data_IF_079104163911
#
_entry.id   IF_079104163911
#
_cell.length_a   1.000
_cell.length_b   1.000
_cell.length_c   1.000
_cell.angle_alpha   90.00
_cell.angle_beta   90.00
_cell.angle_gamma   90.00
#
_symmetry.space_group_name_H-M   'P 1'
#
loop_
_entity.id
_entity.type
_entity.pdbx_description
1 polymer ?
#
# COMPACT_ATOMS: atom_id res chain seq x y z
N UNK A 1 23.14 10.99 -1.66
CA UNK A 1 22.51 10.38 -0.06
C UNK A 1 21.04 10.05 -0.51
N UNK A 2 20.53 8.87 0.00
CA UNK A 2 19.06 8.60 -0.66
C UNK A 2 18.28 10.00 0.01
N UNK A 3 19.16 10.05 1.44
CA UNK A 3 17.54 10.88 2.42
C UNK A 3 17.66 12.32 1.72
N UNK A 4 16.18 13.28 1.59
CA UNK A 4 16.30 14.13 1.25
C UNK A 4 14.72 15.00 1.57
N UNK A 5 14.96 15.75 2.03
CA UNK A 5 13.22 16.61 2.49
C UNK A 5 12.77 17.34 1.50
N UNK A 6 13.42 16.94 0.27
CA UNK A 6 12.78 17.63 -0.65
C UNK A 6 11.69 16.14 -1.89
N UNK A 7 12.52 14.40 -1.24
CA UNK A 7 11.87 13.81 -1.36
C UNK A 7 10.11 13.95 -1.59
N UNK A 8 9.62 13.64 -2.41
CA UNK A 8 8.03 13.50 -2.56
C UNK A 8 8.05 11.89 -2.30
N UNK A 9 6.56 11.43 -1.33
CA UNK A 9 6.30 10.29 -1.39
C UNK A 9 5.43 9.95 -2.44
N UNK A 10 5.19 8.65 -2.74
CA UNK A 10 3.77 8.70 -3.91
C UNK A 10 3.24 7.14 -3.65
N UNK A 11 2.22 6.87 -2.69
CA UNK A 11 1.73 5.75 -2.80
C UNK A 11 -0.11 5.49 -2.96
N UNK A 12 0.55 4.22 -3.52
CA UNK A 12 -1.04 3.59 -4.63
C UNK A 12 -1.46 2.71 -3.42
N UNK A 13 -2.71 2.53 -3.20
CA UNK A 13 -3.62 1.86 -2.19
C UNK A 13 -4.71 1.15 -3.18
N UNK A 14 -5.02 -0.31 -2.78
CA UNK A 14 -6.11 -0.92 -2.92
C UNK A 14 -6.73 -1.43 -2.09
N UNK A 15 -7.91 -0.96 -1.99
CA UNK A 15 -9.08 -1.25 -0.91
C UNK A 15 -10.13 -2.36 -1.40
N UNK A 16 -10.78 -2.83 0.43
CA UNK A 16 -12.25 -3.46 -0.10
C UNK A 16 -13.28 -2.57 -0.47
N UNK A 17 -13.17 -1.33 -0.63
CA UNK A 17 -14.39 0.02 -0.49
C UNK A 17 -13.54 0.86 -0.49
N UNK A 18 -14.72 1.71 -0.93
CA UNK A 18 -14.40 3.52 -0.43
C UNK A 18 -14.94 3.81 1.20
N UNK A 19 -15.23 2.90 2.13
CA UNK A 19 -15.75 3.79 3.22
C UNK A 19 -14.55 3.25 4.38
N UNK A 20 -14.32 4.30 4.91
CA UNK A 20 -12.95 4.13 5.85
C UNK A 20 -12.96 3.49 6.88
N UNK A 21 -14.12 3.56 7.32
CA UNK A 21 -14.62 3.10 8.79
C UNK A 21 -14.92 1.53 8.30
N UNK A 22 -15.37 0.89 7.36
CA UNK A 22 -15.72 -0.55 7.25
C UNK A 22 -14.53 -1.21 6.53
N UNK A 23 -14.11 -0.35 5.42
CA UNK A 23 -13.15 -1.04 4.24
C UNK A 23 -11.97 -1.20 4.80
N UNK A 24 -11.45 -2.11 3.91
CA UNK A 24 -9.53 -2.85 4.79
C UNK A 24 -8.99 -2.23 3.74
N UNK A 25 -7.36 -2.14 3.72
CA UNK A 25 -6.42 -1.99 2.46
C UNK A 25 -6.00 -3.26 2.41
N UNK A 26 -5.81 -3.81 1.45
CA UNK A 26 -5.30 -5.33 0.53
C UNK A 26 -4.25 -4.83 -0.18
N UNK A 27 -3.95 -3.90 -0.63
CA UNK A 27 -2.46 -3.60 -1.38
C UNK A 27 -2.06 -2.15 -0.85
N UNK A 28 -0.91 -2.47 -0.82
CA UNK A 28 0.04 -0.50 -0.71
C UNK A 28 1.11 -0.54 -1.53
N UNK A 29 1.28 0.14 -2.27
CA UNK A 29 2.67 0.28 -2.91
C UNK A 29 3.39 1.72 -2.70
N UNK A 30 4.78 2.13 -2.52
CA UNK A 30 5.47 3.49 -2.57
C UNK A 30 6.22 3.42 -3.59
N UNK A 31 6.15 4.49 -3.96
CA UNK A 31 6.87 5.05 -5.01
C UNK A 31 7.86 6.58 -4.49
N UNK A 32 9.42 6.92 -4.48
CA UNK A 32 10.03 8.04 -4.12
C UNK A 32 10.65 8.54 -5.51
N UNK A 33 9.75 10.23 -5.15
CA UNK A 33 10.93 10.59 -6.19
C UNK A 33 11.28 11.85 -5.84
N UNK A 34 12.10 12.93 -6.67
CA UNK A 34 12.97 13.82 -6.21
C UNK A 34 11.56 15.24 -6.36
N UNK A 35 11.84 16.17 -6.26
CA UNK A 35 11.30 17.43 -6.09
C UNK A 35 10.83 18.19 -8.15
N UNK A 36 11.53 17.23 -8.44
CA UNK A 36 11.29 17.41 -10.27
C UNK A 36 10.71 16.10 -10.87
N UNK A 37 9.73 15.21 -9.50
CA UNK A 37 9.43 13.69 -10.37
C UNK A 37 10.28 12.68 -10.87
N UNK A 38 11.63 12.68 -10.45
CA UNK A 38 12.59 11.93 -11.21
C UNK A 38 12.32 10.62 -10.27
N UNK A 39 11.98 9.12 -10.56
CA UNK A 39 12.18 8.34 -9.35
C UNK A 39 13.43 7.87 -8.51
N UNK A 40 13.48 8.22 -7.34
CA UNK A 40 14.71 7.85 -7.00
C UNK A 40 14.37 6.44 -6.31
N UNK A 41 13.20 6.21 -5.76
CA UNK A 41 13.42 4.56 -5.47
C UNK A 41 11.72 3.95 -5.82
N UNK A 42 11.74 2.90 -6.18
CA UNK A 42 10.60 1.62 -5.92
C UNK A 42 10.48 1.22 -4.81
N UNK A 43 9.57 1.69 -4.14
CA UNK A 43 9.03 0.69 -2.94
C UNK A 43 8.86 -0.61 -3.10
N UNK A 44 8.56 -1.13 -2.03
CA UNK A 44 7.56 -2.40 -1.73
C UNK A 44 6.51 -2.42 -2.58
N UNK A 45 5.81 -3.57 -2.97
CA UNK A 45 4.86 -3.84 -3.20
C UNK A 45 3.95 -4.93 -2.32
N UNK A 46 2.74 -4.50 -1.20
CA UNK A 46 3.30 -5.32 -0.36
C UNK A 46 1.41 -5.59 -0.28
N UNK A 47 0.89 -6.69 -0.22
CA UNK A 47 -0.28 -7.40 -0.41
C UNK A 47 -1.02 -7.89 1.27
N UNK A 48 -1.65 -7.07 1.82
CA UNK A 48 -2.51 -7.43 3.10
C UNK A 48 -3.23 -8.22 3.02
N UNK A 49 -3.41 -9.54 3.82
CA UNK A 49 -4.13 -10.68 4.36
C UNK A 49 -5.37 -10.30 5.21
N UNK A 50 -6.78 -10.34 4.78
CA UNK A 50 -7.85 -10.07 4.93
C UNK A 50 -8.62 -11.66 4.97
N UNK A 51 -9.29 -11.62 5.91
CA UNK A 51 -10.23 -12.65 5.98
C UNK A 51 -11.27 -13.21 4.72
N UNK A 52 -11.56 -13.99 4.80
CA UNK A 52 -12.39 -14.09 3.73
C UNK A 52 -13.92 -13.53 3.75
N UNK A 53 -14.65 -13.51 5.47
CA UNK A 53 -15.28 -12.89 5.65
C UNK A 53 -15.26 -11.01 5.35
N UNK A 54 -13.92 -10.68 5.52
CA UNK A 54 -13.59 -8.87 4.96
C UNK A 54 -13.77 -9.21 3.33
N UNK A 55 -13.60 -10.32 2.57
CA UNK A 55 -13.65 -10.18 1.00
C UNK A 55 -15.08 -10.42 0.83
N UNK A 56 -15.90 -11.36 0.98
CA UNK A 56 -16.78 -10.97 0.65
C UNK A 56 -17.48 -10.34 0.87
N UNK A 57 -17.26 -9.62 1.78
CA UNK A 57 -18.49 -8.13 2.24
C UNK A 57 -17.87 -7.15 1.18
N UNK A 58 -16.98 -7.49 0.17
CA UNK A 58 -16.64 -6.05 -1.07
C UNK A 58 -17.99 -6.24 -1.57
N UNK A 59 -18.10 -5.02 -2.61
CA UNK A 59 -19.19 -4.60 -3.64
C UNK A 59 -19.16 -5.91 -4.81
N UNK A 60 -20.21 -6.09 -5.44
CA UNK A 60 -19.95 -6.65 -6.83
C UNK A 60 -18.44 -5.79 -7.52
N UNK A 61 -18.90 -4.82 -7.33
CA UNK A 61 -17.65 -3.68 -8.73
C UNK A 61 -16.15 -4.47 -8.10
N UNK A 62 -16.01 -4.28 -6.58
CA UNK A 62 -14.60 -4.30 -5.91
C UNK A 62 -14.39 -5.71 -6.09
N UNK A 63 -15.19 -6.39 -6.14
CA UNK A 63 -15.25 -8.07 -6.21
C UNK A 63 -14.78 -8.69 -7.39
N UNK A 64 -15.57 -7.67 -8.46
CA UNK A 64 -14.89 -8.34 -9.98
C UNK A 64 -13.60 -7.46 -10.54
N UNK A 65 -13.44 -6.28 -10.16
CA UNK A 65 -12.27 -5.42 -10.56
C UNK A 65 -10.96 -6.18 -9.72
N UNK A 66 -11.14 -6.47 -8.33
CA UNK A 66 -9.53 -7.38 -7.87
C UNK A 66 -9.86 -8.84 -8.32
N UNK A 67 -11.13 -9.60 -8.28
CA UNK A 67 -10.82 -10.57 -9.12
C UNK A 67 -10.19 -10.91 -10.34
N UNK A 68 -10.09 -9.71 -11.28
CA UNK A 68 -9.62 -9.93 -12.29
C UNK A 68 -8.25 -9.60 -12.69
N UNK A 69 -7.54 -8.64 -11.41
CA UNK A 69 -6.72 -8.75 -11.70
C UNK A 69 -5.63 -9.82 -10.63
N UNK A 70 -6.53 -10.76 -10.03
CA UNK A 70 -5.68 -11.73 -9.06
C UNK A 70 -5.44 -11.15 -7.89
N UNK A 71 -5.84 -10.11 -7.76
CA UNK A 71 -5.53 -9.69 -6.27
C UNK A 71 -6.27 -10.64 -4.77
N UNK A 72 -7.30 -10.73 -5.32
CA UNK A 72 -8.03 -11.36 -4.14
C UNK A 72 -7.45 -13.06 -3.82
N UNK A 73 -6.50 -13.27 -4.69
CA UNK A 73 -5.89 -14.50 -4.58
C UNK A 73 -4.60 -14.17 -3.90
N UNK A 74 -4.04 -13.02 -4.60
CA UNK A 74 -2.97 -12.74 -3.58
C UNK A 74 -3.22 -12.12 -1.87
N UNK A 75 -4.15 -11.82 -2.03
CA UNK A 75 -4.19 -11.26 -0.80
C UNK A 75 -4.55 -12.79 0.49
N UNK A 76 -5.43 -13.76 -0.46
CA UNK A 76 -5.86 -14.73 0.89
C UNK A 76 -4.57 -15.35 1.19
N UNK A 77 -3.35 -15.53 0.00
CA UNK A 77 -2.56 -16.12 -0.08
C UNK A 77 -1.48 -15.42 0.90
N UNK A 78 -1.24 -14.20 0.91
CA UNK A 78 -0.50 -13.33 1.95
C UNK A 78 -0.36 -13.53 2.89
N UNK A 79 0.71 -13.54 4.08
CA UNK A 79 0.82 -13.67 5.61
C UNK A 79 0.89 -12.44 6.28
N UNK A 80 1.20 -11.19 5.54
CA UNK A 80 1.10 -10.00 5.83
C UNK A 80 0.04 -9.69 6.42
N UNK A 81 0.23 -9.09 7.83
CA UNK A 81 -1.24 -8.45 8.63
C UNK A 81 -0.88 -6.99 8.23
N UNK A 82 -1.56 -5.72 8.66
CA UNK A 82 -1.51 -4.65 8.78
C UNK A 82 -0.29 -3.77 8.90
N UNK A 83 -0.18 -4.06 10.43
CA UNK A 83 0.92 -3.63 11.41
C UNK A 83 2.33 -4.10 10.87
N UNK A 84 1.89 -5.80 10.30
CA UNK A 84 3.48 -5.67 9.71
C UNK A 84 3.34 -5.04 7.85
N UNK A 85 2.56 -4.87 7.61
CA UNK A 85 3.02 -3.68 6.38
C UNK A 85 2.88 -2.66 6.47
N UNK A 86 2.49 -1.88 7.51
CA UNK A 86 2.84 -0.73 8.07
C UNK A 86 4.29 -0.45 8.48
N UNK A 87 5.08 -1.18 9.21
CA UNK A 87 6.13 -1.46 9.96
C UNK A 87 7.16 -1.49 8.67
N UNK A 88 6.88 -2.67 7.34
CA UNK A 88 7.97 -2.12 6.58
C UNK A 88 7.58 -0.75 5.75
N UNK A 89 6.32 -0.45 5.25
CA UNK A 89 6.66 0.73 5.00
C UNK A 89 7.01 2.36 5.56
N UNK A 90 7.25 2.00 6.55
CA UNK A 90 7.66 3.05 7.36
C UNK A 90 9.59 2.89 7.45
N UNK A 91 9.89 1.61 7.62
CA UNK A 91 11.66 0.82 7.75
C UNK A 91 11.50 1.41 6.19
N UNK A 92 11.60 1.48 5.07
CA UNK A 92 11.58 2.10 3.85
C UNK A 92 11.42 3.57 3.63
N UNK A 93 10.86 3.98 4.09
CA UNK A 93 10.77 5.67 4.23
C UNK A 93 11.79 6.25 4.48
N UNK A 94 12.02 5.50 6.13
CA UNK A 94 13.16 5.86 6.79
C UNK A 94 14.66 6.25 5.64
N UNK A 95 14.56 5.70 4.94
CA UNK A 95 15.58 5.67 3.85
C UNK A 95 15.58 6.35 3.15
N UNK A 96 14.51 7.55 2.51
CA UNK A 96 14.55 8.18 1.20
C UNK A 96 14.08 9.41 2.00
N UNK A 97 13.32 9.58 2.94
CA UNK A 97 12.49 10.97 3.88
C UNK A 97 13.09 10.93 5.35
N UNK A 98 13.45 12.49 5.62
CA UNK A 98 13.65 12.49 7.08
C UNK A 98 12.37 12.65 7.98
N UNK A 99 12.82 11.85 9.69
CA UNK A 99 11.57 11.58 10.79
C UNK A 99 10.96 13.41 10.21
N UNK A 100 9.85 13.23 10.78
CA UNK A 100 9.02 14.35 10.99
C UNK A 100 8.88 15.70 9.71
N UNK A 101 9.20 14.74 8.94
CA UNK A 101 9.38 15.56 7.15
C UNK A 101 7.72 14.74 6.79
N UNK A 102 6.66 15.88 7.03
CA UNK A 102 5.23 15.45 5.97
C UNK A 102 5.53 15.73 4.57
N UNK A 103 4.88 14.54 3.95
CA UNK A 103 4.94 14.65 2.52
C UNK A 103 4.41 15.35 1.60
#
# INVERSE_FOLDING_TARGET
MAQDNNNLIWVDMEMTGLNPDADRIIEVALVITDSQLNTVAEGPVLVVHQSNEVLDGMDKWNKSTHAKSGLIDKVKASRLNEIEVETQMIEFLKLYVPSGISP
#
